data_IF_623405586712
#
_entry.id   IF_623405586712
#
_cell.length_a   1.000
_cell.length_b   1.000
_cell.length_c   1.000
_cell.angle_alpha   90.00
_cell.angle_beta   90.00
_cell.angle_gamma   90.00
#
_symmetry.space_group_name_H-M   'P 1'
#
loop_
_entity.id
_entity.type
_entity.pdbx_description
1 polymer ?
#
# COMPACT_ATOMS: atom_id res chain seq x y z
N UNK A 1 -27.99 -5.15 -4.88
CA UNK A 1 -26.86 -4.23 -3.58
C UNK A 1 -26.14 -5.47 -3.44
N UNK A 2 -24.72 -4.98 -3.76
CA UNK A 2 -23.68 -5.72 -3.29
C UNK A 2 -22.75 -5.10 -2.45
N UNK A 3 -22.83 -4.97 -1.00
CA UNK A 3 -22.37 -4.55 -0.25
C UNK A 3 -20.91 -5.25 0.14
N UNK A 4 -19.87 -4.68 -1.04
CA UNK A 4 -18.76 -4.59 -1.09
C UNK A 4 -17.97 -4.08 0.51
N UNK A 5 -17.99 -5.39 1.23
CA UNK A 5 -17.32 -5.24 2.46
C UNK A 5 -15.65 -5.13 2.39
N UNK A 6 -15.41 -3.88 2.88
CA UNK A 6 -13.91 -3.08 3.09
C UNK A 6 -13.32 -3.99 4.31
N UNK A 7 -12.48 -4.96 4.29
CA UNK A 7 -12.03 -5.56 5.08
C UNK A 7 -10.92 -4.98 5.21
N UNK A 8 -10.34 -4.12 6.85
CA UNK A 8 -9.95 -3.58 7.35
C UNK A 8 -8.11 -4.65 7.60
N UNK A 9 -6.85 -4.59 7.25
CA UNK A 9 -5.87 -4.73 7.01
C UNK A 9 -5.16 -4.06 8.74
N UNK A 10 -4.88 -5.19 9.24
CA UNK A 10 -4.00 -4.55 10.75
C UNK A 10 -2.28 -5.26 10.67
N UNK A 11 -1.90 -3.83 10.73
CA UNK A 11 -0.64 -3.79 10.99
C UNK A 11 -0.02 -4.49 12.47
N UNK A 12 0.69 -5.33 12.87
CA UNK A 12 0.89 -6.04 14.43
C UNK A 12 2.45 -5.34 14.48
N UNK A 13 2.74 -4.23 15.45
CA UNK A 13 4.03 -4.11 15.92
C UNK A 13 4.29 -4.92 16.84
N UNK A 14 5.73 -5.91 16.80
CA UNK A 14 6.34 -6.30 17.70
C UNK A 14 6.83 -5.30 18.89
N UNK A 15 6.85 -5.44 20.40
CA UNK A 15 7.14 -4.78 21.15
C UNK A 15 8.87 -5.20 21.69
N UNK A 16 9.18 -4.15 22.48
CA UNK A 16 10.58 -4.17 23.01
C UNK A 16 10.55 -3.30 24.54
N UNK A 17 10.92 -4.18 25.08
CA UNK A 17 10.57 -3.12 26.41
C UNK A 17 11.72 -2.06 27.12
N UNK A 18 11.57 -0.98 27.60
CA UNK A 18 12.54 -0.58 28.93
C UNK A 18 13.07 0.94 28.83
N UNK A 19 13.01 1.40 29.98
CA UNK A 19 13.55 2.36 30.56
C UNK A 19 13.15 4.32 30.22
N UNK A 20 12.88 4.60 31.26
CA UNK A 20 12.89 5.93 31.93
C UNK A 20 14.16 7.19 31.60
N UNK A 21 14.19 8.01 31.44
CA UNK A 21 14.10 9.53 31.99
C UNK A 21 14.20 10.47 30.91
N UNK A 22 13.68 11.83 31.66
CA UNK A 22 13.70 13.06 31.10
C UNK A 22 13.69 13.93 30.15
N UNK A 23 12.42 14.41 30.17
CA UNK A 23 11.72 15.56 29.48
C UNK A 23 12.78 16.61 28.76
N UNK A 24 12.39 17.14 27.66
CA UNK A 24 12.86 17.78 26.79
C UNK A 24 11.47 18.39 26.44
N UNK A 25 10.90 19.28 26.64
CA UNK A 25 9.78 19.87 25.62
C UNK A 25 10.14 20.45 24.29
N UNK A 26 10.23 19.74 23.79
CA UNK A 26 10.25 20.16 22.30
C UNK A 26 8.78 20.58 21.61
N UNK A 27 8.52 21.69 21.87
CA UNK A 27 6.87 21.91 20.32
C UNK A 27 7.31 21.43 19.55
N UNK A 28 6.19 20.61 18.91
CA UNK A 28 5.83 19.70 17.62
C UNK A 28 6.01 20.21 16.71
N UNK A 29 6.96 20.69 15.60
CA UNK A 29 7.41 21.01 14.11
C UNK A 29 5.77 21.36 14.24
N UNK A 30 5.00 22.18 13.71
CA UNK A 30 4.02 22.28 12.99
C UNK A 30 3.63 22.08 11.43
N UNK A 31 2.54 20.77 11.45
CA UNK A 31 2.70 20.23 10.04
C UNK A 31 1.86 21.26 9.24
N UNK A 32 1.83 21.15 7.85
CA UNK A 32 1.99 22.28 6.68
C UNK A 32 -0.21 21.99 6.65
N UNK A 33 -0.43 22.46 7.04
CA UNK A 33 -1.97 22.64 6.55
C UNK A 33 -2.20 22.94 4.92
N UNK A 34 -1.00 22.91 4.51
CA UNK A 34 -1.17 23.10 3.08
C UNK A 34 -2.30 21.80 1.83
N UNK A 35 -3.32 22.34 1.52
CA UNK A 35 -4.33 21.53 1.05
C UNK A 35 -3.62 20.84 -0.47
N UNK A 36 -2.68 21.46 -1.43
CA UNK A 36 -1.57 21.19 -1.96
C UNK A 36 -0.70 20.28 -1.75
N UNK A 37 -0.59 19.17 -2.67
CA UNK A 37 0.56 17.68 -2.83
C UNK A 37 1.59 18.87 -2.96
N UNK A 38 2.63 18.09 -1.87
CA UNK A 38 4.47 18.71 -1.77
C UNK A 38 4.55 18.06 -3.19
N UNK A 39 5.55 18.56 -3.47
CA UNK A 39 6.70 17.91 -4.59
C UNK A 39 7.13 16.57 -4.47
N UNK A 40 6.84 15.91 -3.29
CA UNK A 40 6.89 14.65 -2.82
C UNK A 40 6.22 13.64 -3.38
N UNK A 41 4.94 14.06 -3.11
CA UNK A 41 3.35 13.71 -3.23
C UNK A 41 3.19 13.74 -4.57
N UNK A 42 3.69 14.62 -5.18
CA UNK A 42 3.55 14.61 -6.76
C UNK A 42 3.98 13.53 -7.33
N UNK A 43 5.59 13.56 -6.92
CA UNK A 43 6.19 12.07 -7.75
C UNK A 43 6.14 11.09 -7.28
N UNK A 44 5.18 10.69 -6.04
CA UNK A 44 4.54 9.04 -5.82
C UNK A 44 3.02 9.25 -7.00
N UNK A 45 2.10 10.73 -6.55
CA UNK A 45 1.10 10.36 -7.76
C UNK A 45 1.42 10.07 -9.18
N UNK A 46 2.45 10.71 -9.85
CA UNK A 46 2.88 10.23 -10.90
C UNK A 46 3.31 9.18 -11.10
N UNK A 47 4.30 8.34 -10.31
CA UNK A 47 4.86 7.10 -10.61
C UNK A 47 3.33 6.25 -10.55
N UNK A 48 2.55 6.21 -9.93
CA UNK A 48 0.99 5.67 -9.08
C UNK A 48 0.37 5.34 -10.46
N UNK A 49 0.75 6.91 -11.26
CA UNK A 49 -0.32 6.93 -12.30
C UNK A 49 0.29 6.74 -13.82
N UNK A 50 1.63 6.80 -13.89
CA UNK A 50 2.47 5.57 -15.29
C UNK A 50 2.15 4.92 -15.21
N UNK A 51 1.87 4.02 -14.20
CA UNK A 51 2.22 1.92 -13.64
C UNK A 51 0.64 1.92 -14.07
N UNK A 52 -0.18 2.85 -13.37
CA UNK A 52 -1.61 2.39 -13.35
C UNK A 52 -2.18 2.38 -14.74
N UNK A 53 -1.42 3.25 -15.65
CA UNK A 53 -2.03 4.08 -16.99
C UNK A 53 -1.36 3.20 -17.95
N UNK A 54 -0.23 2.87 -17.81
CA UNK A 54 0.87 1.81 -18.89
C UNK A 54 -0.51 0.43 -18.65
N UNK A 55 -0.52 -0.15 -17.75
CA UNK A 55 -1.11 -1.40 -17.63
C UNK A 55 -2.50 -0.94 -17.89
N UNK A 56 -3.22 0.13 -18.50
CA UNK A 56 -4.71 0.03 -18.79
C UNK A 56 -6.10 0.22 -17.88
N UNK A 57 -5.34 0.36 -16.30
CA UNK A 57 -6.06 0.91 -15.06
C UNK A 57 -6.42 2.07 -15.10
N UNK A 58 -6.15 3.26 -15.89
CA UNK A 58 -6.85 4.81 -15.76
C UNK A 58 -5.84 5.02 -14.65
N UNK A 59 -5.90 6.35 -15.03
CA UNK A 59 -5.33 7.06 -13.51
C UNK A 59 -6.15 7.84 -12.93
N UNK A 60 -5.73 7.74 -11.59
CA UNK A 60 -6.35 8.13 -10.52
C UNK A 60 -6.26 10.16 -10.56
N UNK A 61 -7.05 11.08 -10.33
CA UNK A 61 -7.09 12.29 -10.02
C UNK A 61 -7.40 13.02 -8.89
N UNK A 62 -5.62 13.65 -8.29
CA UNK A 62 -5.79 13.76 -7.51
C UNK A 62 -7.35 14.57 -6.70
N UNK A 63 -7.67 14.60 -5.47
CA UNK A 63 -9.01 14.79 -4.69
C UNK A 63 -8.38 15.25 -3.22
N UNK A 64 -9.19 16.65 -2.76
CA UNK A 64 -8.45 17.39 -1.91
C UNK A 64 -8.82 16.59 -0.55
N UNK A 65 -10.16 16.45 -0.22
CA UNK A 65 -10.87 15.67 0.63
C UNK A 65 -9.92 14.55 1.46
N UNK A 66 -9.58 13.80 -0.16
CA UNK A 66 -8.80 12.44 0.18
C UNK A 66 -7.24 12.92 0.77
N UNK A 67 -6.71 14.09 -0.05
CA UNK A 67 -5.44 14.19 0.20
C UNK A 67 -5.35 14.96 2.18
N UNK A 68 -6.50 15.45 2.61
CA UNK A 68 -6.68 15.82 4.05
C UNK A 68 -6.87 14.63 4.92
N UNK A 69 -7.74 13.63 4.10
CA UNK A 69 -7.46 12.27 4.84
C UNK A 69 -6.48 11.54 5.06
N UNK A 70 -5.71 11.52 4.42
CA UNK A 70 -4.66 11.16 4.04
C UNK A 70 -3.53 11.58 4.97
N UNK A 71 -3.64 12.84 5.24
CA UNK A 71 -2.61 14.48 5.97
C UNK A 71 -2.54 14.01 7.23
N UNK A 72 -4.13 13.60 7.67
CA UNK A 72 -4.66 13.32 9.09
C UNK A 72 -4.11 12.19 9.97
N UNK A 73 -4.39 11.22 8.89
CA UNK A 73 -3.75 9.22 9.39
C UNK A 73 -2.55 9.44 9.46
N UNK A 74 -1.84 10.12 8.31
CA UNK A 74 -0.15 10.43 8.21
C UNK A 74 0.33 11.14 9.55
N UNK A 75 -0.33 11.97 9.85
CA UNK A 75 0.02 13.22 11.24
C UNK A 75 -0.13 12.39 12.47
N UNK A 76 -1.36 11.46 12.83
CA UNK A 76 -1.73 10.26 13.63
C UNK A 76 -0.96 9.55 13.93
N UNK A 77 -0.39 8.68 12.78
CA UNK A 77 1.08 8.05 12.70
C UNK A 77 2.42 8.54 13.08
N UNK A 78 2.81 9.73 12.69
CA UNK A 78 3.69 10.56 12.88
C UNK A 78 4.05 10.70 14.06
N UNK A 79 2.70 11.32 14.69
CA UNK A 79 2.64 11.72 16.12
C UNK A 79 2.82 10.56 17.01
N UNK A 80 2.08 9.17 16.64
CA UNK A 80 1.96 8.06 17.69
C UNK A 80 3.74 7.75 17.93
N UNK A 81 4.75 7.86 16.54
CA UNK A 81 6.24 7.61 15.81
C UNK A 81 6.91 8.33 17.03
N UNK A 82 6.25 9.60 16.87
CA UNK A 82 7.22 11.04 17.61
C UNK A 82 7.50 10.75 19.25
N UNK A 83 6.42 10.15 19.39
CA UNK A 83 5.91 10.06 20.42
C UNK A 83 6.61 9.19 21.59
N UNK A 84 6.48 7.62 21.07
CA UNK A 84 6.77 6.60 21.13
C UNK A 84 8.92 6.16 20.77
N UNK A 85 8.61 7.34 20.01
CA UNK A 85 10.30 7.12 19.93
C UNK A 85 10.59 5.07 18.97
N UNK A 86 9.15 4.58 18.32
CA UNK A 86 9.63 3.66 17.76
C UNK A 86 9.03 4.10 16.45
N UNK A 87 9.12 2.88 15.41
CA UNK A 87 8.31 3.34 13.96
C UNK A 87 7.29 2.72 14.36
N UNK A 88 5.44 3.39 13.56
CA UNK A 88 4.49 3.07 14.32
C UNK A 88 3.35 3.19 12.62
N UNK A 89 3.08 1.89 12.25
CA UNK A 89 2.04 2.42 10.80
C UNK A 89 0.95 1.41 11.50
N UNK A 90 -0.48 1.89 11.50
CA UNK A 90 -1.88 1.12 11.79
C UNK A 90 -2.55 1.57 10.81
N UNK A 91 -3.65 0.88 10.20
CA UNK A 91 -4.95 1.65 9.23
C UNK A 91 -5.86 1.70 10.18
N UNK A 92 -5.94 1.51 11.30
CA UNK A 92 -7.07 2.26 12.34
C UNK A 92 -6.18 3.08 13.66
N UNK A 93 -6.70 4.13 13.76
CA UNK A 93 -6.66 4.91 14.65
C UNK A 93 -7.46 4.63 16.67
N UNK A 94 -7.15 3.26 16.73
CA UNK A 94 -7.29 3.00 18.05
C UNK A 94 -6.38 3.30 19.06
N UNK A 95 -6.87 2.93 20.14
CA UNK A 95 -6.18 3.12 21.44
C UNK A 95 -4.71 1.81 21.48
N UNK A 96 -4.02 1.47 21.22
CA UNK A 96 -2.90 0.92 21.17
C UNK A 96 -1.94 0.71 22.74
N UNK A 97 -1.81 -0.81 23.21
CA UNK A 97 -1.11 -1.12 24.54
C UNK A 97 -0.24 -0.93 24.47
N UNK A 98 0.59 -0.29 25.58
CA UNK A 98 1.78 0.01 25.41
C UNK A 98 2.28 0.92 24.76
N UNK A 99 1.54 1.87 24.05
CA UNK A 99 1.73 2.93 22.80
C UNK A 99 1.43 4.43 23.70
N UNK A 100 1.91 5.18 23.83
CA UNK A 100 1.04 6.48 24.69
C UNK A 100 0.62 7.63 22.79
N UNK A 101 -0.51 8.40 23.74
CA UNK A 101 -1.21 9.14 22.36
C UNK A 101 -1.66 8.56 20.66
N UNK A 102 -2.35 7.52 21.33
CA UNK A 102 -3.16 6.59 20.69
C UNK A 102 -4.74 6.99 20.66
N UNK A 103 -5.16 6.28 19.85
CA UNK A 103 -6.39 6.45 19.77
C UNK A 103 -7.22 7.68 19.62
N UNK A 104 -8.56 8.37 20.30
CA UNK A 104 -8.87 9.69 20.44
C UNK A 104 -8.26 10.31 21.28
N UNK A 105 -7.57 10.21 21.83
CA UNK A 105 -6.68 10.60 22.61
C UNK A 105 -5.68 11.83 22.29
N UNK A 106 -4.86 10.62 20.74
CA UNK A 106 -4.01 12.02 19.74
C UNK A 106 -4.27 12.99 19.44
N UNK A 107 -3.44 14.22 19.51
CA UNK A 107 -4.32 15.78 18.75
C UNK A 107 -4.75 15.49 17.02
N UNK A 108 -4.07 14.11 16.35
CA UNK A 108 -4.74 14.42 14.84
C UNK A 108 -5.54 13.41 14.82
N UNK A 109 -6.00 12.32 15.86
CA UNK A 109 -6.60 11.87 15.75
C UNK A 109 -8.14 11.65 14.32
N UNK A 110 -8.47 11.65 13.49
CA UNK A 110 -9.68 11.68 12.76
C UNK A 110 -10.53 10.70 12.39
N UNK A 111 -10.75 9.30 13.33
CA UNK A 111 -11.68 8.34 12.60
C UNK A 111 -10.72 6.80 13.31
N UNK A 112 -11.51 5.88 13.33
CA UNK A 112 -10.82 4.45 13.97
C UNK A 112 -10.80 4.00 12.68
N UNK A 113 -11.22 3.94 11.62
CA UNK A 113 -10.47 3.46 10.49
C UNK A 113 -10.95 4.82 9.18
N UNK A 114 -10.91 3.90 7.75
CA UNK A 114 -10.92 5.04 6.68
C UNK A 114 -12.38 5.58 6.67
N UNK A 115 -13.40 4.52 6.64
CA UNK A 115 -14.82 5.10 6.47
C UNK A 115 -15.26 5.36 7.73
N UNK A 116 -15.13 5.94 8.58
CA UNK A 116 -14.62 7.02 9.98
C UNK A 116 -14.19 9.02 9.52
N UNK A 117 -12.71 7.93 9.20
CA UNK A 117 -11.89 9.45 8.96
C UNK A 117 -12.51 10.26 7.52
N UNK A 118 -13.18 9.41 6.28
CA UNK A 118 -13.81 10.08 5.12
C UNK A 118 -14.95 10.56 5.81
N UNK A 119 -16.00 10.21 7.12
CA UNK A 119 -17.07 11.26 7.43
C UNK A 119 -16.50 11.38 8.76
N UNK A 120 -15.70 12.09 9.35
CA UNK A 120 -15.66 11.99 10.93
C UNK A 120 -16.55 13.13 11.32
N UNK A 121 -16.57 12.26 12.71
CA UNK A 121 -18.14 12.86 13.89
C UNK A 121 -16.79 13.31 15.18
N UNK A 122 -16.12 12.98 15.08
CA UNK A 122 -15.06 13.64 16.28
C UNK A 122 -13.60 13.60 16.04
N UNK A 123 -13.14 15.22 16.10
CA UNK A 123 -11.55 14.77 15.68
C UNK A 123 -10.87 15.60 16.81
N UNK A 124 -9.43 14.94 16.72
CA UNK A 124 -8.51 15.65 17.51
C UNK A 124 -8.16 17.04 17.28
N UNK A 125 -7.77 18.13 18.24
CA UNK A 125 -7.71 19.44 17.81
C UNK A 125 -6.90 19.87 17.02
N UNK A 126 -5.87 19.19 16.49
CA UNK A 126 -5.17 19.34 15.25
C UNK A 126 -5.46 18.50 13.95
N UNK A 127 -6.47 17.61 13.38
CA UNK A 127 -7.19 17.48 12.65
C UNK A 127 -8.12 18.35 11.59
N UNK A 128 -7.76 18.02 10.76
CA UNK A 128 -8.86 18.57 9.54
C UNK A 128 -9.96 18.37 9.32
N UNK A 129 -11.19 18.56 9.27
CA UNK A 129 -12.44 18.24 8.78
C UNK A 129 -12.64 17.55 7.74
N UNK A 130 -13.00 16.46 6.89
CA UNK A 130 -13.21 16.26 5.70
C UNK A 130 -14.32 15.59 5.84
N UNK A 131 -14.91 15.65 4.63
CA UNK A 131 -15.80 14.55 4.25
C UNK A 131 -16.55 14.17 2.40
N UNK A 132 -16.13 12.66 2.70
CA UNK A 132 -16.41 12.26 1.09
C UNK A 132 -16.90 11.39 0.66
N UNK A 133 -18.55 11.20 -0.13
CA UNK A 133 -19.24 10.01 -0.10
C UNK A 133 -18.71 9.40 -1.17
N UNK A 134 -18.90 8.18 -1.30
CA UNK A 134 -18.43 7.24 -1.95
C UNK A 134 -18.97 5.88 -2.03
N UNK A 135 -18.74 4.83 -3.18
CA UNK A 135 -19.18 3.97 -3.02
C UNK A 135 -17.85 2.64 -2.94
N UNK A 136 -16.75 3.12 -2.91
CA UNK A 136 -15.70 2.48 -3.00
C UNK A 136 -14.22 3.20 -2.44
N UNK A 137 -13.44 2.38 -1.64
CA UNK A 137 -12.64 2.90 -1.04
C UNK A 137 -11.11 2.38 -1.09
N UNK A 138 -10.26 2.17 -0.96
CA UNK A 138 -9.13 1.82 -0.83
C UNK A 138 -8.00 2.51 0.55
N UNK A 139 -7.23 1.97 0.58
CA UNK A 139 -6.30 2.38 1.68
C UNK A 139 -4.71 1.71 1.39
N UNK A 140 -3.76 2.48 1.34
CA UNK A 140 -2.39 1.62 1.37
C UNK A 140 -1.61 2.72 1.84
N UNK A 141 -0.63 2.21 2.95
CA UNK A 141 0.49 2.48 4.39
C UNK A 141 2.02 2.12 4.01
N UNK A 142 2.83 2.59 3.70
CA UNK A 142 4.12 2.25 3.84
C UNK A 142 4.91 3.17 4.77
N UNK A 143 5.54 2.26 5.32
CA UNK A 143 6.42 2.66 6.73
C UNK A 143 8.35 2.40 6.18
N UNK A 144 8.57 3.26 6.01
CA UNK A 144 9.99 3.35 5.94
C UNK A 144 11.25 3.90 7.09
N UNK A 145 12.31 2.94 7.88
CA UNK A 145 12.70 3.30 8.85
C UNK A 145 14.19 3.27 8.67
N UNK A 146 15.31 4.23 9.26
CA UNK A 146 16.76 4.49 8.74
C UNK A 146 17.22 4.79 10.01
N UNK A 147 18.37 4.19 10.25
CA UNK A 147 19.05 4.73 11.73
C UNK A 147 19.98 5.49 10.97
N UNK A 148 21.19 6.35 11.54
CA UNK A 148 22.66 6.54 11.30
C UNK A 148 22.31 7.65 12.79
N UNK A 149 24.39 7.61 12.92
CA UNK A 149 25.01 8.06 13.91
C UNK A 149 25.51 9.85 13.36
N UNK A 150 25.03 10.21 11.65
CA UNK A 150 25.93 10.75 11.19
C UNK A 150 24.48 12.09 11.33
N UNK A 151 24.79 13.10 11.84
CA UNK A 151 24.01 14.20 12.47
C UNK A 151 23.56 15.00 11.12
N UNK A 152 24.71 15.26 9.84
CA UNK A 152 24.16 15.87 8.83
C UNK A 152 23.64 15.21 7.88
N UNK A 153 23.16 13.55 7.90
CA UNK A 153 22.61 12.68 7.03
C UNK A 153 21.19 13.74 6.71
N UNK A 154 20.50 13.76 5.31
CA UNK A 154 19.39 14.10 5.06
C UNK A 154 18.70 12.80 3.89
N UNK A 155 17.65 13.05 3.93
CA UNK A 155 16.54 11.86 3.82
C UNK A 155 16.53 12.42 2.15
N UNK A 156 16.62 11.61 0.74
CA UNK A 156 15.96 12.17 -0.39
C UNK A 156 14.64 11.55 -0.08
N UNK A 157 13.77 12.57 -0.03
CA UNK A 157 12.47 12.13 0.27
C UNK A 157 11.60 11.53 -0.96
N UNK A 158 12.27 12.34 -2.37
CA UNK A 158 11.73 11.78 -3.80
C UNK A 158 11.76 10.45 -3.77
N UNK A 159 13.49 10.17 -3.39
CA UNK A 159 13.55 8.90 -4.05
C UNK A 159 13.12 7.75 -2.71
N UNK A 160 12.90 8.13 -1.37
CA UNK A 160 12.09 7.20 -0.53
C UNK A 160 10.69 7.22 -0.97
N UNK A 161 10.18 8.14 -1.21
CA UNK A 161 8.47 7.64 -1.58
C UNK A 161 8.59 7.00 -2.95
N UNK A 162 9.39 7.08 -3.75
CA UNK A 162 9.10 6.18 -4.79
C UNK A 162 9.66 4.46 -4.20
N UNK A 163 10.44 4.62 -3.70
CA UNK A 163 11.11 3.12 -3.35
C UNK A 163 9.55 2.82 -2.28
N UNK A 164 8.91 3.52 -1.33
CA UNK A 164 7.94 3.22 -0.58
C UNK A 164 6.78 2.80 -1.60
N UNK A 165 6.42 3.32 -3.07
CA UNK A 165 5.37 2.53 -3.74
C UNK A 165 5.81 1.27 -4.16
N UNK A 166 7.10 1.63 -4.54
CA UNK A 166 7.58 -0.19 -5.25
C UNK A 166 7.38 -1.25 -4.50
N UNK A 167 7.57 -0.92 -3.16
CA UNK A 167 7.34 -1.94 -1.75
C UNK A 167 5.94 -2.38 -1.87
N UNK A 168 4.60 -0.85 -1.97
CA UNK A 168 3.31 -1.54 -2.31
C UNK A 168 3.03 -1.77 -3.27
N UNK A 169 3.68 -1.97 -4.60
CA UNK A 169 3.15 -2.39 -5.46
C UNK A 169 4.13 -4.29 -5.50
N UNK A 170 5.19 -4.18 -4.83
CA UNK A 170 5.70 -5.79 -4.80
C UNK A 170 4.64 -6.62 -3.66
N UNK A 171 4.00 -5.75 -2.75
CA UNK A 171 2.95 -6.02 -1.85
C UNK A 171 1.47 -6.98 -2.55
N UNK A 172 1.22 -7.91 -2.47
CA UNK A 172 -0.43 -8.49 -2.93
C UNK A 172 -1.18 -7.84 -3.20
N UNK A 173 -1.74 -7.70 -1.65
CA UNK A 173 -2.99 -7.53 -1.42
C UNK A 173 -2.80 -5.70 -1.77
N UNK A 174 -1.91 -4.66 -1.22
CA UNK A 174 -1.70 -3.41 -1.71
C UNK A 174 -1.25 -3.02 -3.05
N UNK A 175 -1.06 -4.18 -3.86
CA UNK A 175 -1.00 -4.27 -5.58
C UNK A 175 -2.23 -3.83 -6.15
N UNK A 176 -3.00 -4.99 -5.38
CA UNK A 176 -4.55 -5.02 -6.19
C UNK A 176 -5.16 -3.80 -6.11
N UNK A 177 -4.80 -3.50 -4.64
CA UNK A 177 -5.28 -1.82 -4.11
C UNK A 177 -5.16 -0.82 -4.71
N UNK A 178 -4.06 -0.39 -5.34
CA UNK A 178 -3.60 0.44 -5.85
C UNK A 178 -3.66 0.38 -7.25
N UNK A 179 -4.25 -0.94 -8.26
CA UNK A 179 -4.44 -0.52 -9.38
C UNK A 179 -5.81 -0.87 -9.54
N UNK A 180 -6.77 -1.13 -8.30
CA UNK A 180 -8.36 -1.71 -8.80
C UNK A 180 -8.59 -0.27 -9.52
N UNK A 181 -9.42 -0.80 -10.86
CA UNK A 181 -10.31 -0.11 -11.54
C UNK A 181 -11.27 0.63 -11.69
N UNK A 182 -12.03 0.83 -10.50
CA UNK A 182 -12.98 1.85 -9.85
C UNK A 182 -12.33 2.64 -9.20
N UNK A 183 -11.25 2.98 -8.82
CA UNK A 183 -10.64 3.97 -8.25
C UNK A 183 -10.73 5.03 -9.21
N UNK A 184 -10.96 6.18 -8.86
CA UNK A 184 -11.20 7.14 -10.03
C UNK A 184 -10.26 8.84 -9.61
N UNK A 185 -10.22 8.73 -8.24
CA UNK A 185 -10.06 9.70 -7.09
C UNK A 185 -8.69 9.30 -6.34
N UNK A 186 -7.88 9.89 -5.80
CA UNK A 186 -6.85 9.80 -4.61
C UNK A 186 -6.38 10.68 -4.33
N UNK A 187 -5.73 10.97 -2.79
CA UNK A 187 -5.55 11.89 -2.15
C UNK A 187 -3.99 10.94 -1.68
N UNK A 188 -3.04 11.61 -1.47
CA UNK A 188 -1.73 11.04 -0.59
C UNK A 188 -0.95 11.95 0.52
N UNK A 189 -0.45 11.31 1.10
CA UNK A 189 0.73 12.51 2.30
C UNK A 189 1.50 11.43 2.60
N UNK A 190 2.83 12.25 2.87
CA UNK A 190 4.05 12.11 2.87
C UNK A 190 4.55 12.71 4.03
N UNK A 191 5.18 12.13 5.10
CA UNK A 191 5.81 12.46 6.60
C UNK A 191 7.12 11.69 6.93
N UNK A 192 7.71 12.79 7.47
CA UNK A 192 9.42 12.25 7.86
C UNK A 192 9.09 12.70 8.94
N UNK A 193 9.26 11.86 10.41
CA UNK A 193 9.23 11.84 11.57
C UNK A 193 11.24 11.39 11.97
N UNK A 194 11.77 12.27 12.54
CA UNK A 194 13.12 12.46 12.69
C UNK A 194 12.83 12.45 14.81
N UNK A 195 13.48 11.31 15.03
CA UNK A 195 13.86 10.72 16.53
C UNK A 195 15.19 10.71 17.24
N UNK A 196 15.67 10.75 18.21
CA UNK A 196 16.69 10.15 18.69
C UNK A 196 16.11 9.20 19.88
N UNK A 197 17.24 7.76 19.43
CA UNK A 197 16.88 6.72 20.64
C UNK A 197 18.55 6.07 20.66
N UNK A 198 18.86 5.63 21.56
CA UNK A 198 19.94 4.85 21.33
C UNK A 198 21.57 5.15 20.80
N UNK A 199 21.32 6.74 21.15
CA UNK A 199 22.94 7.05 20.50
C UNK A 199 22.71 7.40 18.83
N UNK A 200 21.22 6.73 18.04
CA UNK A 200 21.22 6.71 17.06
C UNK A 200 19.90 8.08 16.21
N UNK A 201 19.99 8.65 15.60
CA UNK A 201 19.17 9.23 14.99
C UNK A 201 18.28 8.60 13.91
N UNK A 202 16.95 8.47 14.26
CA UNK A 202 15.92 7.81 13.26
C UNK A 202 15.39 8.41 12.30
N UNK A 203 15.31 7.77 11.03
CA UNK A 203 14.33 8.51 10.10
C UNK A 203 12.82 7.64 9.90
N UNK A 204 12.06 7.89 10.41
CA UNK A 204 10.29 7.03 10.15
C UNK A 204 10.06 7.82 8.74
N UNK A 205 10.09 7.36 7.90
CA UNK A 205 8.79 7.78 6.32
C UNK A 205 7.86 7.18 6.37
N UNK A 206 6.73 7.83 6.12
CA UNK A 206 5.42 7.31 6.17
C UNK A 206 4.61 7.98 5.20
N UNK A 207 4.21 7.14 4.49
CA UNK A 207 3.33 7.12 3.03
C UNK A 207 1.96 6.61 3.39
N UNK A 208 1.29 7.56 2.96
CA UNK A 208 -0.56 7.31 2.97
C UNK A 208 -0.86 7.47 1.69
N UNK A 209 -1.78 6.65 0.82
CA UNK A 209 -2.39 6.67 -0.04
C UNK A 209 -4.14 6.28 0.10
N UNK A 210 -4.42 7.43 0.13
CA UNK A 210 -6.40 7.25 -0.12
C UNK A 210 -7.23 7.16 -1.41
N UNK A 211 -7.74 6.01 -2.30
CA UNK A 211 -8.33 5.84 -3.10
C UNK A 211 -9.39 5.84 -2.97
N UNK A 212 -10.28 6.28 -3.78
CA UNK A 212 -11.96 5.96 -4.12
C UNK A 212 -12.71 6.46 -5.48
N UNK A 213 -13.95 5.54 -5.32
CA UNK A 213 -14.62 6.21 -6.46
C UNK A 213 -16.15 6.91 -5.61
N UNK A 214 -15.85 7.64 -5.71
CA UNK A 214 -17.14 8.88 -5.62
C UNK A 214 -18.54 8.29 -5.94
N UNK A 215 -19.71 8.60 -4.74
CA UNK A 215 -20.75 8.34 -4.99
C UNK A 215 -21.54 8.91 -6.21
N UNK A 216 -21.04 9.83 -6.91
CA UNK A 216 -21.52 10.93 -8.01
C UNK A 216 -21.28 10.05 -9.66
N UNK A 217 -20.33 9.03 -9.56
CA UNK A 217 -19.39 8.68 -10.46
C UNK A 217 -20.07 6.91 -10.56
N UNK A 218 -20.45 6.53 -11.95
CA UNK A 218 -20.64 5.08 -12.08
C UNK A 218 -19.53 4.25 -11.93
N UNK A 219 -19.56 2.86 -11.51
CA UNK A 219 -18.88 1.98 -11.49
C UNK A 219 -18.40 2.14 -12.96
N UNK A 220 -17.45 1.74 -13.08
CA UNK A 220 -16.62 1.31 -14.46
C UNK A 220 -16.47 -0.38 -14.31
N UNK A 221 -17.17 -0.86 -16.18
CA UNK A 221 -17.34 -1.95 -16.41
C UNK A 221 -15.93 -2.31 -16.62
N UNK A 222 -15.83 -2.91 -16.16
CA UNK A 222 -14.26 -3.62 -16.59
C UNK A 222 -14.55 -5.06 -17.85
N UNK A 223 -14.12 -5.28 -19.12
CA UNK A 223 -14.52 -5.87 -19.95
C UNK A 223 -13.50 -6.51 -20.69
N UNK A 224 -12.07 -6.14 -19.97
CA UNK A 224 -10.32 -6.16 -20.53
C UNK A 224 -9.92 -7.47 -19.56
N UNK A 225 -8.90 -7.81 -19.79
CA UNK A 225 -8.06 -8.64 -19.20
C UNK A 225 -6.82 -7.79 -18.85
N UNK A 226 -6.61 -7.55 -17.80
CA UNK A 226 -5.94 -6.39 -17.37
C UNK A 226 -5.16 -7.23 -16.30
N UNK A 227 -3.50 -6.83 -16.23
CA UNK A 227 -2.43 -7.22 -15.73
C UNK A 227 -1.42 -6.41 -14.88
N UNK A 228 -0.70 -6.48 -13.93
CA UNK A 228 0.21 -5.32 -13.13
C UNK A 228 1.06 -6.59 -12.70
N UNK A 229 2.80 -6.92 -12.70
CA UNK A 229 2.86 -5.92 -13.98
C UNK A 229 2.33 -5.82 -15.12
N UNK A 230 2.70 -5.19 -16.51
CA UNK A 230 2.53 -4.86 -17.69
C UNK A 230 3.67 -4.32 -18.67
N UNK A 231 3.57 -5.33 -19.86
CA UNK A 231 4.58 -5.02 -20.89
C UNK A 231 5.65 -3.81 -20.65
N UNK A 232 6.91 -3.35 -20.48
CA UNK A 232 7.89 -2.51 -20.10
C UNK A 232 7.90 -1.96 -18.84
N UNK A 233 6.89 -2.10 -18.01
CA UNK A 233 6.87 -1.82 -16.43
C UNK A 233 8.01 -1.88 -15.72
N UNK A 234 8.39 -1.02 -14.64
CA UNK A 234 10.01 -1.52 -14.39
C UNK A 234 9.16 -1.35 -12.56
N UNK A 235 9.53 -2.32 -11.90
CA UNK A 235 9.25 -3.18 -10.52
C UNK A 235 9.92 -3.17 -9.37
N UNK A 236 9.36 -3.20 -8.10
CA UNK A 236 10.05 -3.85 -7.49
C UNK A 236 10.57 -5.27 -7.91
N UNK A 237 11.89 -5.86 -6.98
CA UNK A 237 11.76 -7.47 -6.92
C UNK A 237 11.78 -8.60 -6.05
N UNK A 238 11.77 -8.24 -5.08
CA UNK A 238 10.88 -8.61 -3.20
C UNK A 238 10.15 -7.89 -2.33
N UNK A 239 9.58 -8.82 -1.66
CA UNK A 239 8.82 -8.66 -0.29
C UNK A 239 9.30 -9.17 1.01
N UNK A 240 9.19 -8.46 1.91
CA UNK A 240 9.73 -9.08 3.46
C UNK A 240 8.62 -9.32 4.27
N UNK A 241 7.61 -7.81 3.84
CA UNK A 241 6.16 -7.84 4.87
C UNK A 241 5.17 -7.70 3.90
N UNK A 242 4.19 -8.04 4.37
CA UNK A 242 2.68 -7.80 4.02
C UNK A 242 1.69 -8.12 5.44
N UNK A 243 0.69 -6.98 5.15
CA UNK A 243 -0.86 -7.76 6.56
C UNK A 243 -1.71 -7.20 5.59
N UNK A 244 -2.79 -8.37 5.59
CA UNK A 244 -2.69 -9.76 6.09
C UNK A 244 -1.76 -10.35 5.26
N UNK A 245 -0.86 -11.64 5.70
CA UNK A 245 0.02 -12.25 4.95
C UNK A 245 -0.83 -13.54 4.09
N UNK A 246 -0.61 -12.98 2.87
CA UNK A 246 -1.01 -13.93 1.88
C UNK A 246 -1.03 -15.14 1.84
N UNK A 247 0.07 -15.71 2.89
CA UNK A 247 0.41 -17.27 3.03
C UNK A 247 -0.35 -17.63 4.33
N UNK A 248 -0.97 -16.36 4.75
CA UNK A 248 -1.48 -16.81 6.02
C UNK A 248 -0.45 -17.24 7.32
N UNK A 249 -0.77 -17.81 8.36
CA UNK A 249 0.21 -18.74 9.02
C UNK A 249 0.87 -19.37 8.79
N UNK A 250 1.26 -19.53 7.21
CA UNK A 250 2.15 -20.90 6.95
C UNK A 250 3.75 -20.37 6.32
N UNK A 251 3.86 -18.94 6.24
CA UNK A 251 5.14 -18.45 5.98
C UNK A 251 5.53 -17.01 6.13
N UNK A 252 6.88 -16.62 6.77
CA UNK A 252 7.49 -15.66 7.63
C UNK A 252 7.94 -14.83 6.28
N UNK A 253 7.43 -13.81 6.00
CA UNK A 253 8.05 -12.82 5.19
C UNK A 253 9.16 -12.42 5.23
N UNK A 254 9.56 -12.26 6.29
CA UNK A 254 10.79 -11.85 6.85
C UNK A 254 12.03 -12.74 6.76
N UNK A 255 10.86 -13.50 6.46
CA UNK A 255 12.84 -14.69 6.88
C UNK A 255 12.43 -15.70 5.47
N UNK A 256 11.60 -15.66 4.16
CA UNK A 256 11.30 -16.19 3.63
C UNK A 256 10.34 -15.25 2.35
N UNK A 257 10.71 -14.01 2.12
CA UNK A 257 10.86 -13.03 1.63
C UNK A 257 10.48 -13.48 -0.08
N UNK A 258 9.60 -12.86 -1.09
CA UNK A 258 8.80 -13.28 -1.80
C UNK A 258 9.22 -12.16 -3.52
N UNK A 259 8.93 -13.06 -4.66
CA UNK A 259 9.26 -11.87 -5.95
C UNK A 259 8.03 -10.87 -5.92
N UNK A 260 8.37 -10.04 -7.33
CA UNK A 260 7.16 -9.23 -7.38
C UNK A 260 5.60 -10.08 -7.74
N UNK A 261 4.69 -9.78 -6.94
CA UNK A 261 3.42 -10.61 -7.56
C UNK A 261 3.49 -9.95 -9.05
N UNK A 262 2.36 -10.70 -9.63
CA UNK A 262 1.79 -10.69 -11.19
C UNK A 262 0.67 -10.54 -10.58
N UNK A 263 -0.43 -9.44 -10.53
CA UNK A 263 -2.09 -9.37 -10.17
C UNK A 263 -2.77 -9.45 -11.77
N UNK A 264 -3.45 -10.03 -11.63
CA UNK A 264 -4.41 -10.47 -12.95
C UNK A 264 -5.96 -10.04 -12.52
N UNK A 265 -6.47 -8.81 -13.38
CA UNK A 265 -8.01 -9.12 -13.68
C UNK A 265 -8.54 -9.51 -14.71
N UNK A 266 -9.47 -10.26 -14.84
CA UNK A 266 -10.43 -10.55 -15.94
C UNK A 266 -11.48 -9.76 -16.00
N UNK A 267 -12.60 -9.87 -17.06
CA UNK A 267 -13.41 -8.95 -16.63
C UNK A 267 -14.41 -9.06 -15.99
N UNK A 268 -15.55 -8.42 -15.67
CA UNK A 268 -16.36 -8.63 -14.23
C UNK A 268 -17.00 -9.21 -14.54
N UNK A 269 -17.65 -10.06 -15.46
CA UNK A 269 -18.50 -11.15 -15.90
C UNK A 269 -17.94 -12.17 -15.65
N UNK A 270 -16.92 -12.30 -15.36
CA UNK A 270 -16.31 -13.66 -15.75
C UNK A 270 -15.49 -14.20 -14.37
N UNK A 271 -15.62 -15.41 -14.41
CA UNK A 271 -14.95 -16.04 -13.13
C UNK A 271 -13.92 -17.33 -13.36
N UNK A 272 -12.67 -17.33 -12.49
CA UNK A 272 -11.84 -17.94 -12.99
C UNK A 272 -12.01 -19.32 -11.96
N UNK A 273 -11.61 -20.31 -12.98
CA UNK A 273 -11.70 -21.57 -12.53
C UNK A 273 -10.50 -21.83 -12.67
N UNK A 274 -9.21 -22.46 -13.18
CA UNK A 274 -8.11 -22.56 -13.46
C UNK A 274 -7.20 -21.31 -13.49
N UNK A 275 -5.99 -21.13 -13.07
CA UNK A 275 -5.04 -20.04 -13.19
C UNK A 275 -3.34 -20.38 -13.30
N UNK A 276 -2.56 -20.67 -14.45
CA UNK A 276 -1.37 -21.18 -14.53
C UNK A 276 -0.69 -19.69 -14.93
N UNK A 277 0.92 -19.95 -13.94
CA UNK A 277 1.72 -19.11 -14.90
C UNK A 277 3.00 -19.48 -14.76
N UNK A 278 3.89 -18.98 -15.64
CA UNK A 278 5.18 -19.35 -16.11
C UNK A 278 6.39 -18.36 -16.06
N UNK A 279 7.54 -17.69 -15.39
CA UNK A 279 8.17 -16.68 -15.46
C UNK A 279 9.56 -17.29 -15.67
N UNK A 280 10.27 -16.34 -16.55
CA UNK A 280 11.51 -16.74 -16.86
C UNK A 280 12.53 -15.49 -17.19
N UNK A 281 13.24 -15.83 -16.63
CA UNK A 281 14.57 -14.90 -17.40
C UNK A 281 15.84 -15.64 -18.33
N UNK A 282 16.10 -14.63 -19.47
CA UNK A 282 16.84 -15.45 -20.31
C UNK A 282 16.20 -17.16 -20.86
N UNK A 283 14.89 -17.15 -21.36
CA UNK A 283 14.01 -18.26 -21.16
C UNK A 283 14.83 -19.82 -20.18
N UNK A 284 15.07 -19.09 -18.52
CA UNK A 284 15.04 -20.26 -17.81
C UNK A 284 13.92 -20.10 -16.50
N UNK A 285 13.28 -20.69 -16.42
CA UNK A 285 12.16 -20.90 -15.57
C UNK A 285 13.27 -20.44 -14.32
N UNK A 286 11.95 -19.32 -13.51
CA UNK A 286 12.17 -18.92 -11.84
C UNK A 286 12.16 -19.71 -10.86
N UNK A 287 11.28 -20.84 -11.03
CA UNK A 287 11.10 -21.71 -10.23
C UNK A 287 9.36 -21.99 -9.85
N UNK A 288 9.43 -21.95 -8.45
CA UNK A 288 7.89 -22.37 -7.83
C UNK A 288 7.20 -20.79 -8.02
N UNK A 289 5.83 -20.72 -8.28
CA UNK A 289 4.98 -19.96 -8.09
C UNK A 289 4.06 -20.34 -7.50
N UNK A 290 3.45 -19.27 -6.44
CA UNK A 290 1.79 -19.44 -5.50
C UNK A 290 1.01 -19.19 -6.53
N UNK A 291 -0.47 -19.53 -6.87
CA UNK A 291 -1.38 -19.04 -7.29
C UNK A 291 -2.80 -18.67 -6.56
N UNK A 292 -2.79 -17.50 -5.96
CA UNK A 292 -4.06 -17.16 -5.23
C UNK A 292 -4.99 -16.60 -6.13
N UNK A 293 -6.34 -17.40 -5.43
CA UNK A 293 -7.41 -17.16 -6.42
C UNK A 293 -8.31 -16.68 -5.22
N UNK A 294 -9.97 -16.48 -5.88
CA UNK A 294 -11.09 -15.97 -4.60
C UNK A 294 -10.75 -17.56 -3.65
N UNK A 295 -10.64 -18.62 -4.48
CA UNK A 295 -10.54 -20.29 -3.54
C UNK A 295 -9.68 -20.23 -2.36
N UNK A 296 -8.48 -19.79 -3.01
CA UNK A 296 -7.03 -20.29 -2.50
C UNK A 296 -6.89 -19.51 -1.36
N UNK A 297 -7.18 -17.79 -1.88
CA UNK A 297 -6.66 -16.64 -0.97
C UNK A 297 -7.31 -17.03 0.64
N UNK A 298 -6.43 -17.24 1.65
CA UNK A 298 -6.76 -17.50 3.24
C UNK A 298 -7.37 -15.96 3.56
N UNK A 299 -7.15 -14.88 3.20
CA UNK A 299 -7.84 -13.28 3.79
C UNK A 299 -8.86 -13.27 2.81
N UNK A 300 -9.78 -13.94 2.05
CA UNK A 300 -10.59 -13.68 1.12
C UNK A 300 -11.00 -12.58 0.97
N UNK A 301 -9.90 -11.41 0.27
CA UNK A 301 -9.74 -10.55 -0.77
C UNK A 301 -10.10 -10.45 -1.66
N UNK A 302 -9.58 -11.69 -2.64
CA UNK A 302 -9.70 -11.89 -4.35
C UNK A 302 -11.17 -12.29 -4.30
N UNK A 303 -11.67 -11.29 -5.29
CA UNK A 303 -12.76 -11.35 -6.52
C UNK A 303 -12.73 -12.90 -7.04
N UNK A 304 -13.81 -13.17 -7.81
CA UNK A 304 -14.20 -14.64 -8.61
C UNK A 304 -13.48 -14.12 -9.55
N UNK A 305 -12.87 -13.05 -10.21
CA UNK A 305 -11.96 -12.87 -11.34
C UNK A 305 -10.91 -12.07 -11.71
N UNK A 306 -10.19 -12.33 -10.30
CA UNK A 306 -9.02 -12.07 -9.64
C UNK A 306 -8.15 -12.68 -9.28
N UNK A 307 -7.23 -13.49 -9.68
CA UNK A 307 -5.69 -14.09 -9.59
C UNK A 307 -4.23 -13.13 -9.05
N UNK A 308 -3.82 -13.37 -8.17
CA UNK A 308 -2.31 -13.41 -8.20
C UNK A 308 -1.37 -14.55 -8.68
N UNK A 309 -0.15 -14.36 -8.86
CA UNK A 309 0.67 -15.35 -9.46
C UNK A 309 1.99 -14.65 -8.46
N UNK A 310 2.58 -15.74 -7.27
CA UNK A 310 3.53 -14.92 -6.98
C UNK A 310 4.72 -15.49 -7.00
N UNK A 311 5.82 -15.71 -7.30
CA UNK A 311 7.30 -15.78 -7.06
C UNK A 311 7.67 -16.76 -5.50
N UNK A 312 8.25 -17.71 -5.95
CA UNK A 312 8.59 -18.10 -4.07
C UNK A 312 9.60 -17.50 -3.79
N UNK A 313 10.39 -16.82 -4.49
CA UNK A 313 11.78 -16.28 -4.22
C UNK A 313 12.10 -14.79 -4.78
N UNK A 314 12.98 -14.04 -4.23
CA UNK A 314 12.59 -12.78 -4.83
C UNK A 314 13.36 -12.86 -6.40
N UNK A 315 13.21 -11.87 -6.89
CA UNK A 315 13.65 -11.65 -8.19
C UNK A 315 14.94 -11.02 -8.15
N UNK A 316 15.64 -10.92 -9.08
CA UNK A 316 17.08 -10.08 -9.39
C UNK A 316 16.48 -8.76 -9.42
N UNK A 317 17.73 -7.64 -8.74
CA UNK A 317 17.07 -6.31 -9.46
C UNK A 317 17.92 -6.09 -10.53
N UNK A 318 17.57 -5.21 -11.42
CA UNK A 318 17.98 -4.49 -12.52
C UNK A 318 17.66 -5.87 -13.40
N UNK A 319 16.58 -6.36 -13.78
CA UNK A 319 16.71 -7.54 -14.51
C UNK A 319 15.17 -7.92 -15.25
N UNK A 320 15.54 -8.35 -16.22
CA UNK A 320 14.45 -8.72 -17.52
C UNK A 320 13.64 -10.02 -16.91
N UNK A 321 12.88 -9.64 -16.75
CA UNK A 321 11.45 -11.27 -17.07
C UNK A 321 10.36 -11.06 -18.06
N UNK A 322 10.50 -12.45 -18.36
CA UNK A 322 9.29 -12.89 -19.26
C UNK A 322 8.25 -13.61 -18.21
N UNK A 323 6.43 -13.09 -18.35
CA UNK A 323 5.76 -13.95 -18.10
C UNK A 323 4.86 -14.47 -19.11
N UNK A 324 4.42 -15.78 -19.01
CA UNK A 324 2.98 -16.20 -19.53
C UNK A 324 2.14 -16.79 -18.57
N UNK A 325 0.83 -16.63 -18.96
CA UNK A 325 -0.05 -17.41 -18.05
C UNK A 325 -1.33 -17.68 -19.06
N UNK A 326 -2.16 -18.94 -18.34
CA UNK A 326 -3.37 -19.35 -19.02
C UNK A 326 -4.20 -18.90 -17.85
N UNK A 327 -5.57 -18.53 -18.06
CA UNK A 327 -6.65 -18.58 -17.53
C UNK A 327 -7.68 -19.38 -18.34
N UNK A 328 -8.52 -20.25 -17.19
CA UNK A 328 -9.64 -21.25 -17.58
C UNK A 328 -10.44 -20.49 -17.22
N UNK A 329 -11.98 -19.95 -17.83
CA UNK A 329 -12.82 -19.46 -17.00
C UNK A 329 -14.01 -20.64 -16.91
N UNK A 330 -15.40 -20.80 -15.88
CA UNK A 330 -16.23 -21.34 -15.62
C UNK A 330 -16.99 -21.61 -16.94
N UNK A 331 -17.38 -20.79 -17.98
CA UNK A 331 -17.58 -21.45 -19.02
C UNK A 331 -17.38 -22.32 -19.46
N UNK A 332 -15.61 -22.72 -19.72
CA UNK A 332 -14.78 -23.44 -20.42
C UNK A 332 -13.56 -22.40 -21.11
N UNK A 333 -14.30 -21.03 -21.75
CA UNK A 333 -13.26 -20.53 -22.32
C UNK A 333 -11.94 -20.42 -21.93
N UNK A 334 -11.06 -20.30 -22.60
CA UNK A 334 -9.20 -19.98 -21.79
C UNK A 334 -8.92 -18.75 -22.81
N UNK A 335 -8.11 -17.81 -21.66
CA UNK A 335 -7.48 -16.59 -22.22
C UNK A 335 -6.03 -16.65 -21.73
N UNK A 336 -4.76 -16.67 -22.87
CA UNK A 336 -3.40 -16.77 -22.02
C UNK A 336 -3.15 -15.39 -22.46
N UNK A 337 -1.84 -14.97 -21.80
CA UNK A 337 -1.12 -13.51 -22.11
C UNK A 337 0.35 -13.93 -22.18
N UNK A 338 1.00 -12.63 -22.48
CA UNK A 338 2.40 -13.09 -22.14
C UNK A 338 3.17 -11.52 -22.41
N UNK A 339 3.90 -11.14 -21.76
CA UNK A 339 4.68 -10.13 -21.43
C UNK A 339 5.92 -9.93 -20.47
N UNK A 340 6.95 -8.50 -20.56
CA UNK A 340 7.96 -8.64 -20.35
C UNK A 340 7.58 -7.78 -19.34
N UNK A 341 8.85 -7.80 -17.61
CA UNK A 341 9.00 -6.21 -17.30
C UNK A 341 10.26 -6.63 -17.17
N UNK A 342 10.31 -5.23 -16.13
CA UNK A 342 12.10 -5.28 -15.39
C UNK A 342 11.89 -4.66 -14.54
N UNK A 343 12.71 -5.54 -13.33
CA UNK A 343 12.95 -5.37 -11.68
C UNK A 343 13.69 -3.36 -11.61
N UNK A 344 13.81 -3.11 -10.84
CA UNK A 344 14.69 -1.87 -10.08
C UNK A 344 15.90 -2.18 -10.01
N UNK A 345 16.67 -1.25 -10.05
CA UNK A 345 18.19 -1.60 -9.67
C UNK A 345 18.16 -2.11 -7.91
#
# INVERSE_FOLDING_TARGET
MLTLLATLLTACGGGGSGNSDSSSTTSPTPIPTSTTNSTVELAAMKLLNENRSQCGFGSLTANQNLNLTAMNHASYMASVTETNKQPFASHEERVETGLLDTGITNPYYSGIDLAARLNPFTLGKNAVSTYYDYQAQGENISLSNFSTNNSSYTVNDTATVEAMLYNLFAAPYHLRSLVYPQFTEVGLSYQLVKWTANNEINHTSLLEIVSALPSSQKYIENTKLLNFPCDGVTTGYELTDETPNPFGTTRDLKYQPIGQPIYVLAPFDKTIAEATATITQNGTSIGMIHTLTSLSDPNKLLSKNEVIFIPDLPLKPNTGYQVSYQLVYNDGQKTTNQFTFKTRP
#
